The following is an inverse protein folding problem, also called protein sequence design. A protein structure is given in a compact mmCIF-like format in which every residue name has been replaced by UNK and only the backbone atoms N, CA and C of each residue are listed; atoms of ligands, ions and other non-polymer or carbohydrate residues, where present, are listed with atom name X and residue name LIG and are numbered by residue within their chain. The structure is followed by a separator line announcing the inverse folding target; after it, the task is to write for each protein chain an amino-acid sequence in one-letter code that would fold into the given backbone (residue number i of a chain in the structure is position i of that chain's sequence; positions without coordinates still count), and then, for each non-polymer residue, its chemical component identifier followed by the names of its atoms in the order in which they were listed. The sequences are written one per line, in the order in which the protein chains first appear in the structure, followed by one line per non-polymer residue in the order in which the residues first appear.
data_IF_973303951025
#
_entry.id   IF_973303951025
#
_cell.length_a   1.000
_cell.length_b   1.000
_cell.length_c   1.000
_cell.angle_alpha   90.00
_cell.angle_beta   90.00
_cell.angle_gamma   90.00
#
_symmetry.space_group_name_H-M   'P 1'
#
loop_
_entity.id
_entity.type
_entity.pdbx_description
1 polymer ?
#
# COMPACT_ATOMS: atom_id res chain seq x y z
N UNK A 1 -22.61 13.16 -0.40
CA UNK A 1 -21.93 12.11 -0.17
C UNK A 1 -22.10 11.04 -0.47
N UNK A 2 -21.68 10.06 -1.24
CA UNK A 2 -21.96 8.62 -1.63
C UNK A 2 -21.52 7.85 -0.32
N UNK A 3 -23.05 7.14 0.00
CA UNK A 3 -22.71 6.27 0.87
C UNK A 3 -21.84 5.34 1.24
N UNK A 4 -21.02 5.32 2.01
CA UNK A 4 -19.83 4.51 2.41
C UNK A 4 -20.34 2.95 2.19
N UNK A 5 -19.60 2.25 1.37
CA UNK A 5 -19.68 0.59 1.22
C UNK A 5 -19.74 -0.53 2.13
N UNK A 6 -20.24 -1.07 2.48
CA UNK A 6 -20.90 -1.91 3.76
C UNK A 6 -19.98 -3.72 3.46
N UNK A 7 -20.18 -3.78 1.74
CA UNK A 7 -20.28 -4.80 1.52
C UNK A 7 -18.49 -5.40 1.65
N UNK A 8 -17.33 -6.15 1.86
CA UNK A 8 -16.30 -6.78 1.31
C UNK A 8 -16.13 -7.16 -0.23
N UNK A 9 -15.04 -6.81 -1.08
CA UNK A 9 -14.77 -7.21 -2.09
C UNK A 9 -13.81 -8.56 -1.86
N UNK A 10 -13.39 -8.47 -0.60
CA UNK A 10 -11.96 -9.58 -0.62
C UNK A 10 -10.73 -9.02 -0.79
N UNK A 11 -9.78 -9.36 -0.68
CA UNK A 11 -8.35 -8.92 -0.71
C UNK A 11 -7.97 -8.63 -2.43
N UNK A 12 -7.72 -7.33 -2.78
CA UNK A 12 -7.46 -6.64 -4.01
C UNK A 12 -5.78 -7.03 -4.46
N UNK A 13 -5.89 -7.67 -5.83
CA UNK A 13 -5.02 -8.09 -6.35
C UNK A 13 -4.05 -7.12 -7.13
N UNK A 14 -3.02 -7.44 -7.26
CA UNK A 14 -2.14 -6.31 -7.57
C UNK A 14 -2.15 -6.63 -9.11
N UNK A 15 -2.07 -5.74 -10.09
CA UNK A 15 -1.96 -5.63 -11.79
C UNK A 15 -0.15 -5.12 -11.97
N UNK A 16 -0.07 -5.50 -13.07
CA UNK A 16 1.32 -5.31 -13.56
C UNK A 16 1.69 -3.85 -13.03
N UNK A 17 1.05 -2.62 -13.58
CA UNK A 17 1.43 -1.28 -12.70
C UNK A 17 1.70 -1.20 -11.22
N UNK A 18 1.02 -1.75 -10.04
CA UNK A 18 1.47 -1.83 -8.70
C UNK A 18 2.40 -2.90 -8.31
N UNK A 19 2.39 -3.65 -9.35
CA UNK A 19 4.14 -4.44 -9.44
C UNK A 19 5.38 -4.29 -9.80
N UNK A 20 5.21 -3.16 -10.67
CA UNK A 20 6.31 -2.11 -11.58
C UNK A 20 6.50 -1.33 -9.81
N UNK A 21 5.42 -0.19 -9.89
CA UNK A 21 5.55 0.50 -8.75
C UNK A 21 6.23 -0.08 -7.09
N UNK A 22 6.11 -1.31 -7.16
CA UNK A 22 7.03 -2.08 -5.86
C UNK A 22 8.15 -2.08 -6.32
N UNK A 23 8.59 -2.96 -7.34
CA UNK A 23 9.83 -3.37 -7.69
C UNK A 23 10.88 -2.14 -7.52
N UNK A 24 9.89 -0.59 -7.82
CA UNK A 24 10.55 -0.03 -7.99
C UNK A 24 10.81 0.91 -6.50
N UNK A 25 10.31 0.65 -5.28
CA UNK A 25 10.45 0.60 -4.08
C UNK A 25 11.15 -0.10 -3.63
N UNK A 26 11.75 -1.38 -3.74
CA UNK A 26 12.41 -2.91 -3.93
C UNK A 26 13.93 -1.91 -4.18
N UNK A 27 13.77 -2.01 -5.56
CA UNK A 27 15.48 -1.61 -6.07
C UNK A 27 16.20 0.31 -5.17
N UNK A 28 15.23 0.62 -4.47
CA UNK A 28 15.94 1.34 -3.81
C UNK A 28 16.59 1.53 -2.23
N UNK A 29 15.85 0.10 -2.03
CA UNK A 29 16.38 -0.66 -0.60
C UNK A 29 17.53 -1.64 -0.50
N UNK A 30 18.30 -1.33 0.46
CA UNK A 30 19.46 -2.36 0.24
C UNK A 30 19.22 -4.30 0.59
N UNK A 31 17.73 -4.82 0.78
CA UNK A 31 16.48 -5.63 0.51
C UNK A 31 15.71 -5.61 0.04
N UNK A 32 14.60 -6.54 -0.45
CA UNK A 32 13.32 -6.54 -0.38
C UNK A 32 12.85 -6.55 0.62
N UNK A 33 11.74 -6.26 0.33
CA UNK A 33 10.23 -5.78 1.88
C UNK A 33 9.74 -7.28 1.35
N UNK A 34 9.08 -7.75 2.46
CA UNK A 34 7.67 -8.92 2.28
C UNK A 34 6.25 -8.14 1.70
N UNK A 35 5.72 -7.32 2.19
CA UNK A 35 5.03 -6.37 2.17
C UNK A 35 4.77 -6.24 0.59
N UNK A 36 5.56 -6.03 -0.31
CA UNK A 36 4.83 -5.69 -1.69
C UNK A 36 4.43 -6.63 -2.26
N UNK A 37 3.80 -6.54 -3.53
CA UNK A 37 3.68 -7.26 -4.39
C UNK A 37 4.96 -8.06 -5.61
N UNK A 38 4.92 -8.98 -5.60
CA UNK A 38 6.33 -9.49 -6.73
C UNK A 38 5.67 -10.00 -7.89
N UNK A 39 4.50 -10.52 -8.00
CA UNK A 39 4.00 -11.18 -8.68
C UNK A 39 2.70 -11.13 -9.20
N UNK A 40 1.94 -11.42 -10.63
CA UNK A 40 0.25 -11.54 -10.74
C UNK A 40 -0.01 -12.54 -10.07
N UNK A 41 -1.38 -12.14 -8.98
CA UNK A 41 -1.88 -12.99 -8.44
C UNK A 41 -1.71 -12.54 -6.80
N UNK A 42 -0.95 -11.78 -6.77
CA UNK A 42 -0.26 -10.81 -5.13
C UNK A 42 -1.11 -10.06 -4.67
N UNK A 43 -1.40 -9.87 -3.26
CA UNK A 43 -2.73 -8.75 -2.98
C UNK A 43 -1.92 -7.58 -2.48
N UNK A 44 -2.31 -6.30 -2.99
CA UNK A 44 -2.26 -5.27 -2.37
C UNK A 44 -2.42 -5.10 -0.64
N UNK A 45 -1.36 -5.01 -0.01
CA UNK A 45 -1.71 -4.60 1.44
C UNK A 45 -1.66 -3.46 2.49
N UNK A 46 -2.03 -3.20 2.72
CA UNK A 46 -2.08 -2.19 3.59
C UNK A 46 -1.28 -1.71 4.57
N UNK A 47 -0.25 -0.61 4.81
CA UNK A 47 0.78 -0.51 5.65
C UNK A 47 0.36 -0.58 7.22
N UNK A 48 1.43 -0.76 7.96
CA UNK A 48 0.93 -0.72 9.29
C UNK A 48 1.43 1.48 9.77
N UNK A 49 1.00 1.76 10.53
CA UNK A 49 1.04 2.80 10.91
C UNK A 49 2.51 2.84 10.95
N UNK A 50 3.51 4.16 10.73
CA UNK A 50 4.98 4.10 10.83
C UNK A 50 6.01 3.58 9.84
N UNK A 51 5.31 2.20 9.41
CA UNK A 51 5.90 1.49 8.67
C UNK A 51 7.26 1.96 7.38
N UNK A 52 6.76 3.28 7.15
CA UNK A 52 7.39 4.18 6.19
C UNK A 52 8.99 4.84 6.84
N UNK A 53 9.22 4.41 8.38
CA UNK A 53 10.79 4.76 8.92
C UNK A 53 11.56 3.27 9.43
N UNK A 54 10.50 2.21 8.77
CA UNK A 54 11.37 0.89 8.81
C UNK A 54 11.52 0.32 7.32
N UNK A 55 11.13 1.04 6.49
CA UNK A 55 11.17 0.53 5.04
C UNK A 55 12.58 1.39 4.80
N UNK A 56 12.98 2.82 5.63
CA UNK A 56 14.05 4.38 5.20
C UNK A 56 15.10 3.86 5.95
N UNK A 57 14.63 2.57 7.17
CA UNK A 57 16.25 2.04 7.85
C UNK A 57 16.79 1.41 6.64
N UNK A 58 16.14 0.52 5.64
CA UNK A 58 16.54 0.09 4.26
C UNK A 58 16.93 0.61 2.99
N UNK A 59 16.74 2.05 3.24
CA UNK A 59 17.73 2.62 2.08
C UNK A 59 18.98 2.48 1.92
N UNK A 60 19.26 2.46 0.65
CA UNK A 60 20.72 2.05 0.25
C UNK A 60 21.49 3.58 0.36
N UNK A 61 22.83 3.15 0.66
CA UNK A 61 23.79 4.71 1.41
C UNK A 61 23.13 5.71 0.12
N UNK A 62 23.71 5.35 -1.01
CA UNK A 62 23.23 6.63 -2.36
C UNK A 62 22.52 6.98 -2.73
N UNK A 63 21.15 6.71 -2.09
CA UNK A 63 19.46 6.76 -2.28
C UNK A 63 19.05 8.15 -1.42
N UNK A 64 18.58 9.33 -1.97
CA UNK A 64 18.18 10.31 -1.14
C UNK A 64 16.47 9.58 -0.36
N UNK A 65 16.03 10.36 0.93
CA UNK A 65 14.84 10.01 1.35
C UNK A 65 14.11 10.69 0.82
N UNK A 66 14.10 11.49 0.07
CA UNK A 66 13.37 12.18 -0.65
C UNK A 66 12.63 11.15 -2.18
N UNK A 67 13.97 10.79 -2.86
CA UNK A 67 13.67 9.70 -3.57
C UNK A 67 12.72 8.47 -2.73
N UNK A 68 12.85 7.97 -2.23
CA UNK A 68 12.14 6.82 -1.57
C UNK A 68 10.73 7.40 -0.87
N UNK A 69 10.42 8.69 -0.17
CA UNK A 69 9.13 8.70 0.00
C UNK A 69 8.37 8.96 -1.23
N UNK A 70 9.22 9.47 -2.49
CA UNK A 70 7.94 10.09 -3.45
C UNK A 70 7.54 8.44 -4.75
N UNK A 71 8.92 7.50 -4.16
CA UNK A 71 8.47 6.15 -4.60
C UNK A 71 7.46 5.52 -4.01
N UNK A 72 7.52 5.53 -2.46
CA UNK A 72 6.79 4.77 -1.65
C UNK A 72 5.43 5.54 -2.22
N UNK A 73 5.24 6.86 -2.21
CA UNK A 73 3.98 7.73 -2.28
C UNK A 73 3.15 7.17 -3.51
N UNK A 74 3.51 7.03 -4.82
CA UNK A 74 3.28 6.43 -5.93
C UNK A 74 2.34 5.14 -5.60
N UNK A 75 3.15 4.05 -5.01
CA UNK A 75 2.11 2.82 -4.59
C UNK A 75 1.04 3.13 -3.61
N UNK A 76 1.29 3.97 -2.51
CA UNK A 76 0.25 4.06 -1.23
C UNK A 76 -0.90 5.06 -1.76
N UNK A 77 -0.66 5.92 -2.80
CA UNK A 77 -1.43 6.88 -3.54
C UNK A 77 -2.09 5.99 -4.57
N UNK A 78 -2.02 4.80 -4.48
CA UNK A 78 -2.57 4.39 -6.00
C UNK A 78 -3.73 3.92 -5.93
N UNK A 79 -4.98 3.66 -7.00
CA UNK A 79 -6.33 3.01 -6.78
C UNK A 79 -6.21 1.60 -6.48
N UNK A 80 -5.29 1.18 -6.74
CA UNK A 80 -5.74 -0.37 -5.89
C UNK A 80 -5.23 -0.14 -4.54
N UNK A 81 -4.64 0.62 -4.17
CA UNK A 81 -4.06 0.47 -2.63
C UNK A 81 -4.98 1.43 -1.81
N UNK A 82 -5.67 2.23 -2.20
CA UNK A 82 -6.57 2.99 -1.36
C UNK A 82 -8.21 1.74 -1.58
N UNK A 83 -8.33 0.91 -2.86
CA UNK A 83 -9.05 0.21 -2.91
C UNK A 83 -8.77 -1.24 -1.77
N UNK A 84 -7.76 -1.82 -1.58
CA UNK A 84 -7.14 -2.48 -0.59
C UNK A 84 -7.80 -1.64 0.55
N UNK A 85 -7.29 -0.79 1.17
CA UNK A 85 -7.62 0.21 2.22
C UNK A 85 -9.05 0.31 2.26
N UNK A 86 -9.68 0.29 1.85
CA UNK A 86 -10.91 0.66 1.82
C UNK A 86 -12.38 -0.21 2.04
N UNK A 87 -11.46 -1.70 1.65
CA UNK A 87 -12.35 -3.00 2.52
C UNK A 87 -12.56 -3.02 3.85
N UNK A 88 -14.39 -3.16 4.10
CA UNK A 88 -14.14 -3.47 5.67
C UNK A 88 -13.35 -4.18 6.61
N UNK A 89 -13.27 -5.33 6.02
CA UNK A 89 -12.22 -5.89 6.66
C UNK A 89 -10.51 -6.26 6.16
N UNK A 90 -10.60 -4.99 6.01
CA UNK A 90 -9.06 -4.37 5.80
C UNK A 90 -7.96 -4.71 7.11
N UNK A 91 -6.82 -5.15 6.66
CA UNK A 91 -6.15 -5.13 8.02
C UNK A 91 -4.70 -4.27 7.31
N UNK A 92 -4.12 -3.55 8.01
CA UNK A 92 -2.87 -3.20 8.34
C UNK A 92 -1.60 -4.51 8.27
N UNK A 93 -0.61 -4.29 7.52
CA UNK A 93 0.67 -5.31 7.60
C UNK A 93 2.16 -4.75 8.13
N UNK A 94 2.69 -5.51 8.49
CA UNK A 94 4.41 -4.99 9.00
C UNK A 94 4.92 -5.44 7.64
N UNK A 95 6.12 -5.20 7.70
CA UNK A 95 7.49 -5.25 6.38
C UNK A 95 7.43 -6.62 5.87
N UNK A 96 7.28 -7.38 6.30
CA UNK A 96 6.87 -8.88 5.59
C UNK A 96 6.07 -9.32 5.59
N UNK A 97 5.03 -8.80 5.85
CA UNK A 97 3.28 -8.68 4.97
C UNK A 97 2.81 -9.24 6.13
N UNK A 98 2.87 -9.49 7.27
CA UNK A 98 2.12 -10.01 8.26
C UNK A 98 0.95 -9.17 8.35
N UNK A 99 -0.03 -9.51 8.92
CA UNK A 99 -1.53 -8.98 9.84
C UNK A 99 -0.81 -8.69 10.54
N UNK A 100 -1.56 -7.12 11.06
CA UNK A 100 -1.38 -6.53 12.17
C UNK A 100 -2.94 -6.02 13.07
N UNK A 101 -2.85 -5.04 12.73
CA UNK A 101 -4.13 -4.27 13.03
C UNK A 101 -5.62 -3.78 12.04
N UNK A 102 -6.74 -3.83 12.62
CA UNK A 102 -7.68 -3.44 11.22
C UNK A 102 -7.42 -2.33 11.03
N UNK A 103 -7.77 -1.84 9.28
CA UNK A 103 -7.74 -0.35 9.00
C UNK A 103 -9.22 -0.16 10.06
N UNK A 104 -8.60 1.37 9.91
CA UNK A 104 -9.63 2.10 11.16
C UNK A 104 -10.86 2.61 10.57
N UNK A 105 -11.85 2.90 10.92
CA UNK A 105 -13.04 2.84 10.06
C UNK A 105 -13.14 4.73 9.44
N UNK A 106 -11.97 5.20 10.16
CA UNK A 106 -11.94 6.92 9.50
C UNK A 106 -11.23 6.93 8.24
N UNK A 107 -9.88 6.02 8.47
CA UNK A 107 -9.22 5.53 7.14
C UNK A 107 -9.54 4.70 6.00
N UNK A 108 -10.56 3.98 6.70
CA UNK A 108 -11.33 3.10 5.65
C UNK A 108 -12.14 4.01 4.14
N UNK A 109 -12.85 4.74 5.23
CA UNK A 109 -14.07 5.70 4.89
C UNK A 109 -12.68 6.91 4.17
N UNK A 110 -11.79 7.13 4.27
CA UNK A 110 -10.68 8.51 3.88
C UNK A 110 -10.51 7.52 2.36
N UNK A 111 -10.12 6.37 2.20
CA UNK A 111 -9.49 5.49 1.47
C UNK A 111 -10.28 5.12 0.24
N UNK A 112 -11.89 5.39 0.58
CA UNK A 112 -12.78 5.03 -0.07
C UNK A 112 -13.29 6.05 -0.78
N UNK A 113 -13.08 7.63 -0.55
CA UNK A 113 -13.78 8.72 -0.59
C UNK A 113 -12.53 8.97 -1.76
N UNK A 114 -11.04 8.23 -1.55
CA UNK A 114 -9.71 8.82 -1.90
C UNK A 114 -10.19 7.71 -3.67
N UNK A 115 -10.06 6.47 -3.55
CA UNK A 115 -10.61 5.43 -4.21
C UNK A 115 -11.86 6.06 -5.41
N UNK A 116 -12.80 6.83 -4.96
CA UNK A 116 -13.91 7.16 -5.96
C UNK A 116 -13.24 8.42 -6.81
N UNK A 117 -12.21 9.23 -5.98
CA UNK A 117 -11.77 10.75 -6.85
C UNK A 117 -10.51 10.51 -7.49
N UNK A 118 -9.57 9.20 -7.29
CA UNK A 118 -9.11 9.17 -8.28
C UNK A 118 -8.93 8.43 -9.91
N UNK A 119 -8.62 9.25 -10.77
CA UNK A 119 -8.62 9.16 -12.19
C UNK A 119 -7.88 7.88 -12.18
N UNK A 120 -8.50 7.20 -13.19
CA UNK A 120 -7.57 5.58 -13.59
C UNK A 120 -6.64 5.42 -13.79
#
# INVERSE_FOLDING_TARGET
MTKPWTVSRGPIVAADIDIHKAEAINALLVRPIGILPGKLGDHIRPFAIGLFEEIRALLKPDVGVTTLRRTVAAFVHSRRYYFASAQPDSFRHDIDGRQLEPVSDDDRVTAQNRFLTVEQ
#
